data_IF_416034115516
#
_entry.id   IF_416034115516
#
_cell.length_a   1.000
_cell.length_b   1.000
_cell.length_c   1.000
_cell.angle_alpha   90.00
_cell.angle_beta   90.00
_cell.angle_gamma   90.00
#
_symmetry.space_group_name_H-M   'P 1'
#
loop_
_entity.id
_entity.type
_entity.pdbx_description
1 polymer ?
#
# COMPACT_ATOMS: atom_id res chain seq x y z
N UNK A 1 -0.34 -4.51 -14.30
CA UNK A 1 0.45 -4.90 -13.28
C UNK A 1 0.29 -3.56 -12.22
N UNK A 2 -0.26 -4.26 -11.28
CA UNK A 2 -0.94 -3.41 -9.59
C UNK A 2 0.50 -3.26 -8.73
N UNK A 3 0.70 -2.31 -8.45
CA UNK A 3 1.51 -1.55 -7.11
C UNK A 3 0.96 -1.59 -5.63
N UNK A 4 1.24 -2.55 -5.11
CA UNK A 4 0.36 -2.74 -3.50
C UNK A 4 1.18 -2.53 -2.47
N UNK A 5 1.98 -1.47 -2.73
CA UNK A 5 2.94 -0.80 -1.61
C UNK A 5 2.47 -0.60 0.07
N UNK A 6 1.22 -0.80 0.04
CA UNK A 6 0.43 -0.62 1.52
C UNK A 6 -0.48 -1.68 1.70
N UNK A 7 0.64 -2.51 1.20
CA UNK A 7 -0.10 -4.29 1.72
C UNK A 7 0.32 -3.99 3.45
N UNK A 8 -0.44 -5.13 3.69
CA UNK A 8 -0.16 -5.61 5.05
C UNK A 8 1.62 -5.81 5.57
N UNK A 9 1.74 -6.48 4.73
CA UNK A 9 3.29 -7.66 4.61
C UNK A 9 4.57 -6.67 4.66
N UNK A 10 4.57 -5.61 3.39
CA UNK A 10 4.93 -4.54 3.52
C UNK A 10 5.10 -3.16 4.36
N UNK A 11 3.63 -3.01 5.18
CA UNK A 11 3.71 -1.81 5.57
C UNK A 11 4.12 -2.20 7.31
N UNK A 12 4.02 -3.02 7.66
CA UNK A 12 4.13 -3.48 8.81
C UNK A 12 5.30 -3.58 9.44
N UNK A 13 6.06 -4.18 8.90
CA UNK A 13 7.26 -4.72 9.31
C UNK A 13 8.31 -3.60 9.11
N UNK A 14 7.62 -2.12 8.53
CA UNK A 14 8.40 -0.72 8.58
C UNK A 14 7.91 0.17 9.15
N UNK A 15 6.84 -0.40 10.38
CA UNK A 15 5.72 0.55 10.44
C UNK A 15 5.96 1.46 11.62
N UNK A 16 5.82 3.10 11.14
CA UNK A 16 6.57 3.65 12.33
C UNK A 16 5.07 4.57 12.86
N UNK A 17 4.54 4.78 13.78
CA UNK A 17 3.40 5.79 14.94
C UNK A 17 3.96 6.91 14.33
N UNK A 18 4.75 7.79 14.46
CA UNK A 18 5.58 9.09 13.89
C UNK A 18 6.60 8.82 13.08
N UNK A 19 6.70 9.87 11.97
CA UNK A 19 7.88 9.67 11.28
C UNK A 19 7.73 11.72 10.85
N UNK A 20 9.08 12.03 11.10
CA UNK A 20 9.51 13.50 10.69
C UNK A 20 10.64 13.70 9.88
N UNK A 21 10.47 14.91 8.69
CA UNK A 21 11.19 14.71 8.35
C UNK A 21 11.86 17.04 8.14
N UNK A 22 13.13 16.94 8.19
CA UNK A 22 13.19 18.40 7.86
C UNK A 22 14.05 18.26 7.04
N UNK A 23 13.58 19.76 6.04
CA UNK A 23 14.19 20.03 5.06
C UNK A 23 14.44 21.19 4.23
N UNK A 24 15.52 22.16 5.33
CA UNK A 24 15.65 23.75 5.56
C UNK A 24 14.45 24.14 6.60
N UNK A 25 13.62 25.02 6.39
CA UNK A 25 13.19 25.60 7.43
C UNK A 25 11.64 24.91 7.12
N UNK A 26 11.22 23.70 6.39
CA UNK A 26 10.63 23.04 6.39
C UNK A 26 10.21 22.04 7.03
N UNK A 27 9.11 21.60 7.90
CA UNK A 27 9.16 20.45 8.72
C UNK A 27 8.31 19.53 8.25
N UNK A 28 8.18 18.52 7.96
CA UNK A 28 7.37 17.08 7.98
C UNK A 28 6.96 16.38 8.88
N UNK A 29 5.81 16.13 9.41
CA UNK A 29 5.68 15.40 10.57
C UNK A 29 4.33 14.16 10.06
N UNK A 30 4.37 13.10 10.02
CA UNK A 30 3.30 12.10 9.96
C UNK A 30 3.41 11.58 11.59
N UNK A 31 2.07 10.96 11.54
CA UNK A 31 1.28 10.57 12.82
C UNK A 31 0.40 9.02 12.16
N UNK A 32 1.06 8.28 12.38
CA UNK A 32 0.13 6.96 11.76
C UNK A 32 -0.28 6.16 12.39
N UNK A 33 -1.89 5.58 12.49
CA UNK A 33 -2.21 4.69 13.45
C UNK A 33 -2.61 3.78 12.41
N UNK A 34 -2.45 2.46 12.85
CA UNK A 34 -3.18 1.56 12.18
C UNK A 34 -4.28 0.28 13.08
N UNK A 35 -5.12 0.38 12.81
CA UNK A 35 -6.63 0.21 13.35
C UNK A 35 -6.21 -1.80 13.03
N UNK A 36 -5.70 -2.88 13.49
CA UNK A 36 -5.93 -4.43 13.44
C UNK A 36 -7.24 -4.71 13.50
N UNK A 37 -7.98 -4.37 14.04
CA UNK A 37 -9.45 -5.04 13.89
C UNK A 37 -10.07 -4.51 12.77
N UNK A 38 -10.15 -3.68 12.36
CA UNK A 38 -10.79 -3.09 10.68
C UNK A 38 -9.97 -3.14 9.67
N UNK A 39 -8.24 -2.99 9.84
CA UNK A 39 -7.56 -2.79 8.47
C UNK A 39 -6.90 -1.39 8.05
N UNK A 40 -7.40 -0.65 8.58
CA UNK A 40 -7.68 0.71 8.25
C UNK A 40 -6.57 1.53 9.12
N UNK A 41 -5.55 1.99 8.32
CA UNK A 41 -4.51 3.07 8.86
C UNK A 41 -5.23 4.48 8.69
N UNK A 42 -4.87 5.81 9.76
CA UNK A 42 -5.17 6.48 9.68
C UNK A 42 -3.80 7.23 9.53
N UNK A 43 -3.57 8.39 8.88
CA UNK A 43 -2.40 9.46 9.06
C UNK A 43 -2.78 10.53 9.09
N UNK A 44 -2.15 11.93 10.09
CA UNK A 44 -1.82 12.85 9.87
C UNK A 44 -1.14 13.48 9.91
N UNK A 45 -1.19 14.25 8.39
CA UNK A 45 0.05 15.09 8.41
C UNK A 45 0.31 16.46 8.06
N UNK A 46 1.34 17.12 8.95
CA UNK A 46 1.27 18.28 9.34
C UNK A 46 2.45 18.79 8.44
N UNK A 47 2.80 20.05 7.37
CA UNK A 47 3.38 20.72 7.02
C UNK A 47 3.93 21.66 7.43
N UNK A 48 4.89 22.41 8.13
CA UNK A 48 5.31 23.79 8.95
C UNK A 48 6.46 24.21 8.01
N UNK A 49 6.28 25.36 8.19
CA UNK A 49 7.12 26.53 7.48
C UNK A 49 7.05 27.48 8.77
N UNK A 50 8.02 28.09 9.43
CA UNK A 50 8.17 29.06 10.51
C UNK A 50 6.87 29.20 11.19
N UNK A 51 5.51 29.95 11.20
CA UNK A 51 4.54 29.86 11.89
C UNK A 51 3.38 29.53 11.05
N UNK A 52 3.42 28.96 9.49
CA UNK A 52 2.54 28.48 9.33
C UNK A 52 2.78 27.23 9.08
N UNK A 53 1.65 26.38 8.88
CA UNK A 53 1.40 25.19 9.52
C UNK A 53 0.13 24.42 8.47
N UNK A 54 0.15 23.63 8.27
CA UNK A 54 -1.15 23.09 7.59
C UNK A 54 -0.92 21.27 7.37
N UNK A 55 -2.77 20.84 7.95
CA UNK A 55 -2.56 19.73 8.57
C UNK A 55 -3.50 18.50 7.56
N UNK A 56 -3.57 17.87 7.14
CA UNK A 56 -4.21 16.76 6.03
C UNK A 56 -4.22 15.49 6.64
N UNK A 57 -5.63 15.08 6.79
CA UNK A 57 -5.78 13.55 7.01
C UNK A 57 -6.42 12.62 5.79
N UNK A 58 -5.39 11.57 6.16
CA UNK A 58 -5.98 10.49 4.96
C UNK A 58 -6.33 9.20 5.92
N UNK A 59 -7.46 8.53 4.93
CA UNK A 59 -7.50 7.30 5.65
C UNK A 59 -7.19 6.08 4.24
N UNK A 60 -6.64 4.87 4.65
CA UNK A 60 -6.20 3.86 3.90
C UNK A 60 -6.91 2.64 4.45
N UNK A 61 -7.53 1.30 3.71
CA UNK A 61 -7.52 0.28 3.77
C UNK A 61 -6.21 -0.08 3.58
N UNK A 62 -5.69 -1.42 4.13
CA UNK A 62 -4.61 -1.58 4.43
C UNK A 62 -5.06 -3.26 4.17
N UNK A 63 -4.75 -3.89 3.19
CA UNK A 63 -5.21 -5.23 2.74
C UNK A 63 -4.04 -6.26 2.95
N UNK A 64 -3.67 -7.58 3.13
CA UNK A 64 -2.97 -8.63 3.24
C UNK A 64 -2.53 -8.89 1.76
N UNK A 65 -1.65 -9.64 1.23
CA UNK A 65 -1.19 -10.23 0.06
C UNK A 65 -2.43 -10.97 -0.22
N UNK A 66 -3.14 -12.08 0.53
CA UNK A 66 -4.04 -12.85 0.18
C UNK A 66 -4.96 -12.08 -0.18
N UNK A 67 -5.70 -11.06 0.70
CA UNK A 67 -6.93 -10.77 0.54
C UNK A 67 -6.96 -9.55 -1.04
N UNK A 68 -5.21 -8.96 -1.40
CA UNK A 68 -5.69 -8.64 -3.12
C UNK A 68 -5.59 -9.53 -3.86
N UNK A 69 -4.90 -10.86 -3.62
CA UNK A 69 -5.09 -12.12 -4.70
C UNK A 69 -7.10 -12.24 -4.84
N UNK A 70 -7.09 -12.47 -3.59
CA UNK A 70 -8.74 -12.57 -3.13
C UNK A 70 -9.82 -12.27 -4.48
N UNK A 71 -9.43 -10.70 -4.04
CA UNK A 71 -10.51 -9.67 -4.88
C UNK A 71 -9.87 -10.02 -6.09
N UNK A 72 -8.40 -9.57 -6.80
CA UNK A 72 -8.12 -9.72 -7.97
C UNK A 72 -8.96 -11.08 -9.12
N UNK A 73 -9.15 -12.07 -8.43
CA UNK A 73 -9.57 -13.59 -8.98
C UNK A 73 -10.88 -13.34 -8.83
N UNK A 74 -11.70 -12.66 -7.76
CA UNK A 74 -13.39 -12.28 -7.55
C UNK A 74 -13.09 -11.29 -8.88
N UNK A 75 -12.77 -10.62 -9.23
CA UNK A 75 -12.76 -9.69 -9.90
C UNK A 75 -12.84 -10.15 -11.56
N UNK A 76 -12.31 -10.87 -11.73
CA UNK A 76 -12.09 -11.95 -12.84
C UNK A 76 -10.81 -12.23 -13.41
N UNK A 77 -9.33 -12.09 -12.60
CA UNK A 77 -8.00 -11.81 -12.92
C UNK A 77 -7.60 -13.15 -12.72
N UNK A 78 -6.68 -14.33 -13.39
CA UNK A 78 -6.19 -15.05 -13.55
C UNK A 78 -4.92 -15.29 -13.56
N UNK A 79 -4.07 -16.24 -13.00
CA UNK A 79 -2.91 -16.64 -12.61
C UNK A 79 -2.25 -15.04 -12.12
N UNK A 80 -2.56 -14.56 -10.42
CA UNK A 80 -2.01 -14.06 -9.72
C UNK A 80 -0.63 -13.87 -9.65
N UNK A 81 0.24 -13.26 -9.35
CA UNK A 81 1.28 -13.17 -9.17
C UNK A 81 1.60 -12.58 -7.83
N UNK A 82 2.62 -12.57 -7.04
CA UNK A 82 2.99 -11.26 -6.59
C UNK A 82 4.69 -10.95 -6.76
N UNK A 83 5.10 -10.00 -6.83
CA UNK A 83 6.58 -9.85 -7.13
C UNK A 83 7.39 -8.92 -6.05
N UNK A 84 8.28 -8.84 -5.42
CA UNK A 84 9.01 -7.75 -4.77
C UNK A 84 9.37 -6.47 -5.26
N UNK A 85 9.83 -7.13 -6.57
CA UNK A 85 10.39 -6.09 -7.54
C UNK A 85 10.26 -5.95 -8.90
N UNK A 86 10.80 -4.91 -9.98
CA UNK A 86 10.15 -4.68 -11.06
C UNK A 86 10.89 -5.51 -12.08
N UNK A 87 12.29 -6.37 -11.17
CA UNK A 87 13.03 -7.54 -11.79
C UNK A 87 12.20 -8.90 -11.64
N UNK A 88 11.02 -9.46 -11.15
CA UNK A 88 10.59 -10.61 -11.07
C UNK A 88 11.11 -10.72 -9.54
N UNK A 89 11.39 -10.81 -8.51
CA UNK A 89 11.75 -11.32 -7.49
C UNK A 89 10.77 -11.80 -7.06
N UNK A 90 10.99 -12.94 -6.19
CA UNK A 90 9.15 -13.27 -5.40
C UNK A 90 9.35 -12.21 -4.53
N UNK A 91 7.73 -12.23 -4.14
CA UNK A 91 7.70 -11.29 -2.78
C UNK A 91 7.82 -11.83 -1.49
N UNK A 92 8.69 -11.41 -0.16
CA UNK A 92 8.78 -12.07 0.77
C UNK A 92 8.09 -10.68 1.19
N UNK A 93 8.75 -11.17 2.93
CA UNK A 93 8.33 -10.00 4.11
C UNK A 93 9.52 -9.24 4.25
N UNK A 94 10.81 -9.30 3.89
CA UNK A 94 11.55 -8.53 3.76
C UNK A 94 11.78 -7.71 2.30
N UNK A 95 10.60 -7.91 1.40
CA UNK A 95 10.50 -7.15 -0.04
C UNK A 95 10.02 -5.49 0.69
N UNK A 96 10.39 -4.46 0.38
CA UNK A 96 10.16 -2.96 0.42
C UNK A 96 9.06 -2.74 -0.37
N UNK A 97 8.34 -3.75 -1.10
CA UNK A 97 6.99 -3.44 -2.27
C UNK A 97 6.66 -4.85 -2.73
N UNK A 98 5.41 -4.54 -3.09
CA UNK A 98 4.64 -5.36 -3.23
C UNK A 98 4.02 -5.17 -5.16
N UNK A 99 4.03 -6.03 -5.98
CA UNK A 99 3.73 -6.00 -7.19
C UNK A 99 2.97 -7.19 -7.55
N UNK A 100 1.66 -7.15 -8.11
CA UNK A 100 0.93 -7.92 -8.74
C UNK A 100 0.94 -7.79 -10.41
N UNK A 101 1.50 -9.11 -10.77
CA UNK A 101 1.46 -9.64 -12.05
C UNK A 101 -0.21 -10.03 -12.47
N UNK A 102 -0.79 -9.70 -13.23
CA UNK A 102 -2.80 -11.41 -13.64
C UNK A 102 -2.98 -10.53 -14.42
N UNK A 103 -3.03 -12.05 -15.00
CA UNK A 103 -4.13 -11.98 -16.54
C UNK A 103 -5.67 -11.56 -16.70
N UNK A 104 -6.07 -11.23 -16.97
CA UNK A 104 -7.53 -10.64 -17.22
C UNK A 104 -8.21 -12.23 -18.08
N UNK A 105 -9.39 -12.72 -17.42
CA UNK A 105 -10.13 -13.55 -17.88
C UNK A 105 -10.64 -12.84 -19.36
N UNK A 106 -10.60 -13.60 -20.26
CA UNK A 106 -11.60 -13.33 -21.45
C UNK A 106 -12.51 -13.60 -21.40
N UNK A 107 -13.48 -12.63 -21.78
CA UNK A 107 -14.93 -12.25 -21.90
C UNK A 107 -15.83 -13.78 -22.46
N UNK A 108 -16.74 -14.24 -21.66
CA UNK A 108 -16.76 -15.89 -22.15
C UNK A 108 -17.76 -15.64 -23.64
N UNK A 109 -18.19 -14.36 -23.74
CA UNK A 109 -19.23 -14.43 -24.89
C UNK A 109 -18.30 -14.27 -25.82
N UNK A 110 -16.78 -13.69 -25.64
CA UNK A 110 -16.14 -13.75 -27.06
C UNK A 110 -16.28 -15.31 -27.62
N UNK A 111 -16.57 -15.73 -27.62
CA UNK A 111 -16.53 -17.44 -27.47
C UNK A 111 -17.60 -17.95 -28.30
N UNK A 112 -17.91 -17.96 -28.76
CA UNK A 112 -18.60 -18.11 -29.47
C UNK A 112 -19.56 -17.82 -30.24
#
# INVERSE_FOLDING_TARGET
MIDAVKAVEVLLPRFRGRHELVFGDIRFEADNRYDHETGWMESRYTVSRGDRSETRLARHRIYTYREVVTMLQAAGFEDVEGFGSLQGEPFGLESGRLLFAATRKAPRTAKR
#
